data_IF_978579488692
#
_entry.id   IF_978579488692
#
_cell.length_a   1.000
_cell.length_b   1.000
_cell.length_c   1.000
_cell.angle_alpha   90.00
_cell.angle_beta   90.00
_cell.angle_gamma   90.00
#
_symmetry.space_group_name_H-M   'P 1'
#
loop_
_entity.id
_entity.type
_entity.pdbx_description
1 polymer ?
#
# COMPACT_ATOMS: atom_id res chain seq x y z
N UNK A 1 1.27 -9.65 23.56
CA UNK A 1 0.71 -8.32 22.64
C UNK A 1 0.00 -8.94 22.20
N UNK A 2 -0.97 -8.35 21.89
CA UNK A 2 -1.93 -8.23 20.54
C UNK A 2 -1.02 -7.42 19.46
N UNK A 3 -0.83 -8.29 18.36
CA UNK A 3 -0.39 -7.74 17.12
C UNK A 3 -1.54 -7.13 16.71
N UNK A 4 -1.71 -5.88 16.77
CA UNK A 4 -2.22 -5.11 15.14
C UNK A 4 -1.77 -5.33 13.98
N UNK A 5 -1.72 -6.25 13.42
CA UNK A 5 -1.46 -6.53 12.01
C UNK A 5 -2.24 -6.44 10.83
N UNK A 6 -3.53 -5.43 11.81
CA UNK A 6 -4.90 -5.23 10.33
C UNK A 6 -5.09 -4.07 10.67
N UNK A 7 -5.23 -2.98 9.57
CA UNK A 7 -5.38 -1.35 9.32
C UNK A 7 -6.02 -1.45 8.38
N UNK A 8 -7.16 -0.76 9.09
CA UNK A 8 -8.67 -0.67 8.02
C UNK A 8 -8.62 0.22 7.49
N UNK A 9 -8.70 0.72 6.68
CA UNK A 9 -9.34 2.23 5.74
C UNK A 9 -10.22 1.76 5.29
N UNK A 10 -10.73 3.46 5.16
CA UNK A 10 -12.32 3.77 4.73
C UNK A 10 -11.96 5.26 3.81
N UNK A 11 -12.12 4.54 2.22
CA UNK A 11 -12.32 5.46 1.05
C UNK A 11 -13.30 6.24 0.46
N UNK A 12 -13.30 7.37 0.80
CA UNK A 12 -14.77 7.60 -0.13
C UNK A 12 -14.38 8.16 -1.44
N UNK A 13 -14.93 7.37 -2.72
CA UNK A 13 -14.77 8.01 -4.08
C UNK A 13 -15.58 8.84 -4.49
N UNK A 14 -15.69 10.24 -4.61
CA UNK A 14 -17.01 10.63 -5.28
C UNK A 14 -17.32 10.57 -6.54
N UNK A 15 -15.87 10.24 -7.01
CA UNK A 15 -15.92 10.09 -8.64
C UNK A 15 -15.66 9.02 -9.16
N UNK A 16 -15.19 8.26 -10.58
CA UNK A 16 -14.22 7.68 -11.09
C UNK A 16 -13.26 8.72 -11.59
N UNK A 17 -11.73 7.66 -11.45
CA UNK A 17 -10.84 8.40 -11.19
C UNK A 17 -9.38 7.39 -12.60
N UNK A 18 -8.92 8.14 -13.32
CA UNK A 18 -7.59 7.42 -13.49
C UNK A 18 -6.74 7.45 -13.17
N UNK A 19 -6.29 6.37 -12.24
CA UNK A 19 -4.71 6.69 -11.33
C UNK A 19 -3.61 6.98 -12.42
N UNK A 20 -2.99 8.67 -12.42
CA UNK A 20 -1.87 8.87 -13.33
C UNK A 20 -0.65 8.79 -12.99
N UNK A 21 -0.42 8.56 -11.26
CA UNK A 21 1.26 8.21 -11.17
C UNK A 21 0.74 7.51 -9.30
N UNK A 22 1.95 7.68 -8.68
CA UNK A 22 2.19 6.83 -7.66
C UNK A 22 3.84 7.17 -7.42
N UNK A 23 3.76 7.45 -6.13
CA UNK A 23 5.23 7.05 -5.38
C UNK A 23 5.22 6.31 -3.93
N UNK A 24 5.84 5.82 -3.34
CA UNK A 24 6.31 5.26 -2.31
C UNK A 24 7.54 5.43 -1.68
N UNK A 25 8.17 5.86 -0.73
CA UNK A 25 9.11 6.51 0.03
C UNK A 25 8.99 5.41 1.13
N UNK A 26 10.17 4.54 1.64
CA UNK A 26 10.30 3.68 2.41
C UNK A 26 11.54 4.24 3.30
N UNK A 27 11.48 4.41 4.65
CA UNK A 27 12.84 4.22 5.40
C UNK A 27 12.71 3.44 6.29
N UNK A 28 14.38 3.14 6.79
CA UNK A 28 14.51 2.17 8.06
C UNK A 28 15.69 2.95 8.98
N UNK A 29 15.31 2.90 10.32
CA UNK A 29 15.30 3.93 10.98
C UNK A 29 16.17 4.98 11.16
N UNK A 30 15.03 5.59 10.20
CA UNK A 30 14.88 7.37 9.90
C UNK A 30 16.31 7.46 8.43
N UNK A 31 16.82 6.10 7.95
CA UNK A 31 17.34 6.32 6.56
C UNK A 31 16.57 5.69 5.62
N UNK A 32 16.44 6.31 4.31
CA UNK A 32 15.98 6.27 3.42
C UNK A 32 16.61 4.89 2.67
N UNK A 33 15.43 4.31 2.32
CA UNK A 33 15.43 2.85 1.91
C UNK A 33 15.13 2.87 0.61
N UNK A 34 14.06 2.81 0.11
CA UNK A 34 13.28 2.89 -0.71
C UNK A 34 12.75 4.07 -1.81
N UNK A 35 12.76 4.23 -2.83
CA UNK A 35 11.87 5.50 -3.35
C UNK A 35 11.57 4.93 -4.60
N UNK A 36 10.23 4.76 -5.07
CA UNK A 36 9.62 4.26 -6.31
C UNK A 36 8.51 5.30 -6.35
N UNK A 37 8.81 5.83 -7.89
CA UNK A 37 7.92 6.95 -8.81
C UNK A 37 7.57 5.93 -9.79
N UNK A 38 6.09 6.25 -9.70
CA UNK A 38 5.05 5.20 -11.02
C UNK A 38 4.62 6.07 -11.66
N UNK A 39 5.41 6.33 -13.02
CA UNK A 39 4.11 7.00 -14.36
C UNK A 39 2.27 6.55 -14.29
N UNK A 40 2.32 4.80 -14.05
CA UNK A 40 1.13 4.44 -14.34
C UNK A 40 1.21 3.15 -13.20
N UNK A 41 0.01 3.53 -12.17
CA UNK A 41 0.33 2.64 -10.88
C UNK A 41 0.09 1.19 -11.23
N UNK A 42 -0.73 1.43 -12.70
CA UNK A 42 -1.34 0.22 -12.99
C UNK A 42 -0.11 -1.39 -13.81
N UNK A 43 1.01 0.01 -14.13
CA UNK A 43 2.08 -0.74 -14.76
C UNK A 43 3.04 -2.09 -13.85
N UNK A 44 2.69 -1.96 -13.00
CA UNK A 44 3.38 -2.73 -11.61
C UNK A 44 2.19 -3.54 -10.98
N UNK A 45 2.31 -5.09 -11.15
CA UNK A 45 1.87 -5.87 -10.89
C UNK A 45 1.71 -6.16 -9.56
N UNK A 46 2.06 -5.73 -8.44
CA UNK A 46 1.74 -5.81 -7.18
C UNK A 46 0.83 -4.49 -6.89
N UNK A 47 1.19 -3.84 -7.10
CA UNK A 47 0.20 -2.36 -7.22
C UNK A 47 -0.89 -2.73 -7.73
N UNK A 48 -1.08 -2.87 -8.75
CA UNK A 48 -2.46 -3.16 -9.72
C UNK A 48 -2.97 -4.60 -9.01
N UNK A 49 -2.08 -5.59 -8.23
CA UNK A 49 -2.76 -6.53 -7.81
C UNK A 49 -3.62 -6.23 -6.13
N UNK A 50 -2.75 -5.52 -5.57
CA UNK A 50 -3.54 -4.43 -4.70
C UNK A 50 -4.70 -3.75 -4.80
N UNK A 51 -4.83 -2.73 -5.84
CA UNK A 51 -5.93 -1.68 -6.62
C UNK A 51 -6.77 -3.07 -6.54
N UNK A 52 -7.18 -4.22 -7.24
CA UNK A 52 -7.91 -4.89 -7.73
C UNK A 52 -8.74 -5.91 -6.49
N UNK A 53 -7.69 -5.77 -5.58
CA UNK A 53 -8.35 -6.45 -4.09
C UNK A 53 -9.21 -5.40 -3.05
N UNK A 54 -8.92 -4.13 -2.49
CA UNK A 54 -8.95 -3.07 -2.22
C UNK A 54 -10.03 -2.05 -3.30
N UNK A 55 -10.03 -2.05 -4.27
CA UNK A 55 -11.07 -1.27 -4.93
C UNK A 55 -11.69 -1.66 -6.28
N UNK A 56 -12.70 -1.17 -7.00
CA UNK A 56 -12.90 -1.59 -8.14
C UNK A 56 -12.37 -0.56 -9.02
N UNK A 57 -11.15 -1.87 -9.42
CA UNK A 57 -10.37 -0.67 -10.51
C UNK A 57 -10.41 -1.53 -11.89
N UNK A 58 -10.30 -1.10 -12.59
CA UNK A 58 -10.48 -0.90 -14.47
C UNK A 58 -9.46 -1.74 -14.97
N UNK A 59 -9.20 -2.28 -15.98
CA UNK A 59 -7.72 -2.93 -16.65
C UNK A 59 -7.03 -1.60 -17.43
N UNK A 60 -7.86 -0.64 -17.54
CA UNK A 60 -7.68 0.72 -18.01
C UNK A 60 -6.95 1.70 -17.10
N UNK A 61 -7.01 1.19 -15.42
CA UNK A 61 -6.11 2.06 -14.68
C UNK A 61 -7.49 3.11 -13.60
N UNK A 62 -8.64 2.87 -14.47
CA UNK A 62 -9.70 3.68 -13.63
C UNK A 62 -10.32 3.23 -12.67
N UNK A 63 -10.48 3.83 -11.06
CA UNK A 63 -11.25 3.59 -9.85
C UNK A 63 -12.78 4.12 -9.79
N UNK A 64 -13.49 3.29 -10.19
CA UNK A 64 -14.94 3.51 -10.04
C UNK A 64 -15.19 4.21 -8.41
N UNK A 65 -15.97 5.04 -8.80
CA UNK A 65 -16.43 5.68 -7.67
C UNK A 65 -17.35 5.19 -6.51
N UNK A 66 -17.36 5.14 -5.26
CA UNK A 66 -17.61 4.36 -4.43
C UNK A 66 -17.04 4.75 -3.13
N UNK A 67 -18.02 3.96 -1.81
CA UNK A 67 -17.35 3.93 -0.66
C UNK A 67 -16.88 2.24 -0.58
N UNK A 68 -15.21 2.29 -0.24
CA UNK A 68 -14.73 0.87 0.29
C UNK A 68 -13.76 1.16 1.31
N UNK A 69 -14.10 0.03 2.31
CA UNK A 69 -13.49 -0.52 3.33
C UNK A 69 -12.96 -1.56 3.15
N UNK A 70 -11.74 -1.44 3.51
CA UNK A 70 -10.87 -2.80 2.99
C UNK A 70 -9.36 -2.57 4.35
N UNK A 71 -9.49 -4.41 4.65
CA UNK A 71 -8.44 -4.58 5.75
C UNK A 71 -7.40 -5.00 5.49
N UNK A 72 -6.40 -4.24 5.69
CA UNK A 72 -4.74 -4.32 4.80
C UNK A 72 -3.91 -5.75 6.29
N UNK A 73 -4.01 -6.79 6.28
CA UNK A 73 -3.91 -7.60 6.99
C UNK A 73 -1.87 -7.62 6.50
N UNK A 74 -0.88 -6.86 7.18
CA UNK A 74 0.20 -6.43 6.56
C UNK A 74 1.27 -7.50 6.95
N UNK A 75 1.17 -8.46 8.01
CA UNK A 75 1.43 -9.80 8.43
C UNK A 75 1.53 -11.00 6.86
N UNK A 76 0.11 -11.17 6.04
CA UNK A 76 -0.22 -12.19 5.21
C UNK A 76 0.22 -11.32 3.72
N UNK A 77 0.60 -9.65 3.66
CA UNK A 77 0.94 -9.59 2.60
C UNK A 77 2.79 -9.72 2.74
N UNK A 78 3.13 -9.30 3.72
CA UNK A 78 4.47 -9.81 3.94
C UNK A 78 4.97 -11.17 3.88
N UNK A 79 4.39 -12.06 4.16
CA UNK A 79 4.45 -13.37 3.78
C UNK A 79 4.24 -13.69 2.33
N UNK A 80 3.31 -13.50 1.73
CA UNK A 80 3.16 -13.72 0.34
C UNK A 80 3.98 -12.85 -0.64
N UNK A 81 4.76 -11.65 0.21
CA UNK A 81 5.34 -10.90 -1.18
C UNK A 81 6.77 -11.43 -1.06
N UNK A 82 7.14 -11.50 0.57
CA UNK A 82 8.48 -11.91 0.99
C UNK A 82 9.09 -12.78 1.11
N UNK A 83 8.28 -13.66 0.94
CA UNK A 83 8.61 -15.50 1.51
C UNK A 83 9.39 -15.63 2.76
N UNK A 84 9.13 -14.78 3.72
CA UNK A 84 9.49 -14.77 4.96
C UNK A 84 10.94 -14.04 5.07
N UNK A 85 11.54 -13.42 3.80
CA UNK A 85 12.24 -12.43 3.91
C UNK A 85 12.45 -11.45 4.65
N UNK A 86 12.46 -11.42 5.60
CA UNK A 86 12.45 -9.79 6.62
C UNK A 86 13.06 -8.97 6.65
N UNK A 87 13.18 -7.22 6.38
CA UNK A 87 14.20 -6.79 6.65
C UNK A 87 13.70 -6.04 8.33
N UNK A 88 14.44 -6.87 9.26
CA UNK A 88 14.19 -6.38 10.41
C UNK A 88 14.35 -5.10 11.12
N UNK A 89 13.59 -3.78 11.64
CA UNK A 89 13.66 -2.83 12.34
C UNK A 89 12.79 -1.76 11.99
N UNK A 90 12.61 -0.49 12.02
CA UNK A 90 11.55 0.58 12.51
C UNK A 90 11.22 0.96 11.05
N UNK A 91 10.42 0.64 10.48
CA UNK A 91 9.71 1.14 9.12
C UNK A 91 8.52 2.15 9.06
N UNK A 92 9.04 3.17 8.09
CA UNK A 92 8.39 3.81 7.83
C UNK A 92 7.83 3.82 6.34
N UNK A 93 6.57 3.63 5.88
CA UNK A 93 6.29 3.86 4.37
C UNK A 93 5.60 4.94 4.29
N UNK A 94 5.73 5.63 3.34
CA UNK A 94 4.59 6.92 2.76
C UNK A 94 4.51 6.80 1.14
N UNK A 95 2.86 6.66 1.02
CA UNK A 95 2.61 6.35 -0.02
C UNK A 95 1.15 7.50 -0.44
N UNK A 96 1.65 7.71 -1.67
CA UNK A 96 0.79 8.84 -2.39
C UNK A 96 0.44 8.05 -3.76
N UNK A 97 -1.14 7.71 -4.83
CA UNK A 97 -1.35 7.55 -5.58
C UNK A 97 -2.40 8.61 -5.71
N UNK A 98 -2.44 8.92 -6.95
CA UNK A 98 -2.86 9.74 -7.64
C UNK A 98 -3.46 10.12 -8.50
N UNK A 99 -4.93 10.66 -9.12
CA UNK A 99 -4.91 11.07 -10.88
C UNK A 99 -5.35 11.93 -11.11
N UNK A 100 -5.86 12.40 -12.18
CA UNK A 100 -5.44 13.38 -12.70
C UNK A 100 -6.47 14.81 -12.35
N UNK A 101 -7.14 14.64 -11.10
CA UNK A 101 -7.61 15.34 -10.31
C UNK A 101 -7.88 15.40 -9.09
N UNK A 102 -7.05 14.46 -8.10
CA UNK A 102 -7.36 14.54 -7.12
C UNK A 102 -6.14 12.91 -7.02
N UNK A 103 -5.53 13.35 -5.50
CA UNK A 103 -5.02 12.30 -4.65
C UNK A 103 -6.01 11.08 -4.61
N UNK A 104 -5.97 9.98 -4.65
CA UNK A 104 -6.80 8.92 -4.53
C UNK A 104 -6.55 8.01 -3.07
N UNK A 105 -4.91 7.95 -2.73
CA UNK A 105 -4.69 7.17 -1.68
C UNK A 105 -3.63 7.86 -1.69
N UNK A 106 -3.38 8.93 0.11
CA UNK A 106 -2.22 9.10 0.66
C UNK A 106 -2.07 8.93 2.13
N UNK A 107 -0.86 8.43 2.43
CA UNK A 107 -0.55 7.57 3.40
C UNK A 107 0.65 7.45 4.46
N UNK A 108 0.74 7.50 5.47
CA UNK A 108 1.32 6.89 6.52
C UNK A 108 1.74 5.78 7.07
N UNK A 109 2.67 4.76 6.71
CA UNK A 109 2.55 3.69 7.59
C UNK A 109 3.90 3.58 8.43
N UNK A 110 3.68 3.33 9.98
CA UNK A 110 4.94 2.95 10.47
C UNK A 110 4.73 1.54 11.19
N UNK A 111 5.88 0.51 10.77
CA UNK A 111 5.45 -0.93 10.94
C UNK A 111 7.08 -1.07 11.86
N UNK A 112 7.02 -1.75 13.27
CA UNK A 112 8.07 -2.74 13.69
C UNK A 112 8.19 -3.85 13.37
N UNK A 113 9.70 -4.47 12.59
CA UNK A 113 9.61 -5.75 11.96
C UNK A 113 10.21 -6.51 12.65
N UNK A 114 10.06 -7.57 13.26
CA UNK A 114 10.65 -8.33 14.57
C UNK A 114 10.73 -9.85 14.33
N UNK A 115 11.94 -10.12 14.44
CA UNK A 115 12.26 -12.04 14.16
C UNK A 115 10.68 -12.56 15.14
N UNK A 116 10.11 -13.30 14.54
CA UNK A 116 9.47 -14.07 15.21
C UNK A 116 10.11 -15.06 16.38
N UNK A 117 9.95 -14.65 17.79
CA UNK A 117 10.40 -15.59 18.36
C UNK A 117 10.32 -17.14 18.31
N UNK A 118 11.15 -18.04 18.32
CA UNK A 118 11.37 -19.79 18.31
C UNK A 118 11.43 -19.65 19.91
N UNK A 119 9.70 -20.21 20.47
CA UNK A 119 9.89 -20.70 21.52
C UNK A 119 10.37 -22.74 21.38
#
# INVERSE_FOLDING_TARGET
>A
MKNNLSLTYELDLKRDITLSGGKIEGSCEGKPFVKYQMKNPCDNLFIKSLFKTFVNISDSCMVAKGQYKFLVDVENISQKYYNGVYFFGNWTYKSVFYGNSCNVICNVIELIITPKKKY
#
